data_IF_589939316379
#
_entry.id   IF_589939316379
#
_cell.length_a   1.000
_cell.length_b   1.000
_cell.length_c   1.000
_cell.angle_alpha   90.00
_cell.angle_beta   90.00
_cell.angle_gamma   90.00
#
_symmetry.space_group_name_H-M   'P 1'
#
loop_
_entity.id
_entity.type
_entity.pdbx_description
1 polymer ?
#
# COMPACT_ATOMS: atom_id res chain seq x y z
N UNK A 1 -59.73 -47.79 10.67
CA UNK A 1 -60.25 -46.88 9.72
C UNK A 1 -59.87 -45.98 9.36
N UNK A 2 -59.56 -44.48 9.00
CA UNK A 2 -58.49 -44.59 7.78
C UNK A 2 -57.77 -43.33 8.02
N UNK A 3 -56.88 -43.45 7.22
CA UNK A 3 -55.40 -42.98 7.00
C UNK A 3 -55.30 -41.69 7.31
N UNK A 4 -54.30 -41.67 8.01
CA UNK A 4 -53.13 -40.24 8.16
C UNK A 4 -51.97 -40.33 7.06
N UNK A 5 -52.58 -39.53 6.03
CA UNK A 5 -51.34 -39.25 4.78
C UNK A 5 -51.37 -38.13 4.46
N UNK A 6 -50.30 -36.84 5.45
CA UNK A 6 -50.07 -36.04 5.05
C UNK A 6 -48.76 -35.57 4.01
N UNK A 7 -48.25 -34.78 3.31
CA UNK A 7 -47.02 -35.31 2.30
C UNK A 7 -45.90 -34.39 2.71
N UNK A 8 -45.04 -34.79 2.92
CA UNK A 8 -43.85 -34.00 3.28
C UNK A 8 -43.49 -33.29 1.95
N UNK A 9 -43.61 -31.95 1.58
CA UNK A 9 -42.92 -30.96 0.59
C UNK A 9 -42.39 -29.81 1.16
N UNK A 10 -41.48 -29.26 1.91
CA UNK A 10 -40.87 -28.03 1.62
C UNK A 10 -39.11 -28.23 1.21
N UNK A 11 -38.71 -27.86 0.30
CA UNK A 11 -37.65 -28.40 -0.45
C UNK A 11 -36.46 -27.73 0.52
N UNK A 12 -35.53 -28.75 0.76
CA UNK A 12 -34.40 -28.58 1.60
C UNK A 12 -33.66 -27.67 0.79
N UNK A 13 -33.50 -26.36 0.95
CA UNK A 13 -32.46 -25.26 0.22
C UNK A 13 -31.18 -25.82 0.82
N UNK A 14 -30.58 -26.48 -0.09
CA UNK A 14 -28.82 -26.67 0.07
C UNK A 14 -28.23 -25.60 -0.33
N UNK A 15 -28.43 -24.26 0.58
CA UNK A 15 -27.48 -23.40 1.20
C UNK A 15 -26.27 -23.65 0.24
N UNK A 16 -26.08 -23.50 -1.10
CA UNK A 16 -24.64 -23.25 -1.68
C UNK A 16 -23.59 -23.07 -0.45
N UNK A 17 -22.87 -22.95 0.58
CA UNK A 17 -22.00 -22.33 1.07
C UNK A 17 -21.14 -21.53 0.32
N UNK A 18 -21.35 -20.40 0.29
CA UNK A 18 -20.43 -19.19 -0.02
C UNK A 18 -19.22 -19.46 -0.13
N UNK A 19 -17.98 -19.81 -0.91
CA UNK A 19 -16.97 -20.49 -0.80
C UNK A 19 -16.35 -19.05 -0.36
N UNK A 20 -16.00 -18.65 0.95
CA UNK A 20 -15.54 -18.24 1.55
C UNK A 20 -14.22 -17.22 0.69
N UNK A 21 -14.41 -16.21 -0.15
CA UNK A 21 -13.20 -15.40 -0.28
C UNK A 21 -12.22 -14.98 0.79
N UNK A 22 -11.19 -15.84 1.02
CA UNK A 22 -10.51 -15.41 2.12
C UNK A 22 -10.05 -13.95 2.09
N UNK A 23 -10.39 -12.61 3.10
CA UNK A 23 -9.63 -11.83 2.95
C UNK A 23 -8.80 -12.03 3.65
N UNK A 24 -7.72 -11.72 2.26
CA UNK A 24 -6.01 -10.92 2.48
C UNK A 24 -5.44 -10.32 3.53
N UNK A 25 -5.72 -10.46 4.47
CA UNK A 25 -4.78 -9.07 5.62
C UNK A 25 -3.64 -9.09 4.83
N UNK A 26 -3.27 -7.18 4.85
CA UNK A 26 -2.29 -7.04 4.32
C UNK A 26 -1.52 -6.63 5.44
N UNK A 27 -0.18 -6.67 5.12
CA UNK A 27 0.90 -6.56 6.32
C UNK A 27 0.70 -5.65 7.63
N UNK A 28 0.40 -4.45 7.39
CA UNK A 28 -0.14 -3.61 8.23
C UNK A 28 -1.40 -3.66 8.99
N UNK A 29 -2.09 -4.85 9.07
CA UNK A 29 -3.04 -5.04 9.09
C UNK A 29 -3.20 -6.43 10.45
N UNK A 30 -1.72 -6.75 10.42
CA UNK A 30 -1.27 -7.58 11.41
C UNK A 30 -1.22 -7.33 12.98
N UNK A 31 -1.26 -8.14 14.10
CA UNK A 31 -0.93 -8.18 14.86
C UNK A 31 0.41 -8.31 15.64
N UNK A 32 1.10 -8.67 14.90
CA UNK A 32 2.42 -8.97 15.33
C UNK A 32 3.32 -8.63 14.25
N UNK A 33 5.33 -8.99 14.42
CA UNK A 33 6.24 -8.52 14.05
C UNK A 33 6.16 -9.31 12.46
N UNK A 34 6.59 -8.63 11.23
CA UNK A 34 7.09 -9.26 10.04
C UNK A 34 8.09 -8.58 9.61
N UNK A 35 8.95 -9.27 8.56
CA UNK A 35 10.10 -8.85 7.63
C UNK A 35 9.48 -8.15 6.86
N UNK A 36 10.31 -6.76 6.82
CA UNK A 36 10.00 -6.05 5.55
C UNK A 36 10.48 -5.31 4.80
N UNK A 37 11.91 -5.85 5.16
CA UNK A 37 13.09 -5.89 4.50
C UNK A 37 14.60 -7.10 4.84
N UNK A 38 15.02 -8.06 4.32
CA UNK A 38 16.21 -7.90 4.17
C UNK A 38 17.53 -8.27 3.07
N UNK A 39 18.56 -7.72 3.82
CA UNK A 39 19.44 -7.23 3.12
C UNK A 39 20.72 -8.67 3.37
N UNK A 40 20.61 -9.12 2.46
CA UNK A 40 21.53 -10.77 2.12
C UNK A 40 22.70 -10.44 2.35
N UNK A 41 23.66 -9.09 1.58
CA UNK A 41 24.85 -8.77 2.04
C UNK A 41 25.26 -8.27 3.01
N UNK A 42 24.50 -7.75 3.87
CA UNK A 42 24.98 -6.73 4.83
C UNK A 42 24.55 -7.56 6.10
N UNK A 43 23.70 -9.12 5.94
CA UNK A 43 23.27 -9.76 6.72
C UNK A 43 22.26 -9.84 7.65
N UNK A 44 21.33 -8.52 7.05
CA UNK A 44 20.52 -7.69 8.01
C UNK A 44 19.12 -8.39 8.04
N UNK A 45 18.20 -8.21 8.95
CA UNK A 45 16.47 -7.79 8.51
C UNK A 45 16.35 -6.69 9.31
N UNK A 46 15.41 -6.35 8.63
CA UNK A 46 14.40 -5.37 9.14
C UNK A 46 12.92 -5.57 9.41
N UNK A 47 12.25 -5.45 10.62
CA UNK A 47 11.52 -6.21 10.77
C UNK A 47 10.54 -4.85 11.71
N UNK A 48 8.89 -4.92 11.03
CA UNK A 48 8.21 -4.01 11.06
C UNK A 48 7.13 -4.32 12.13
N UNK A 49 6.78 -3.45 13.02
CA UNK A 49 5.57 -3.41 13.85
C UNK A 49 4.77 -2.63 13.60
N UNK A 50 3.63 -3.04 13.29
CA UNK A 50 2.30 -3.00 12.77
C UNK A 50 1.03 -2.10 14.20
N UNK A 51 1.48 -2.69 15.17
CA UNK A 51 0.86 -2.64 16.20
C UNK A 51 1.15 -0.99 17.22
N UNK A 52 0.14 -0.59 18.38
CA UNK A 52 -0.23 0.55 18.64
C UNK A 52 0.83 0.08 19.85
N UNK A 53 1.86 -0.60 19.77
CA UNK A 53 2.95 -1.00 20.89
C UNK A 53 4.10 -1.20 20.91
N UNK A 54 5.28 -0.56 21.76
CA UNK A 54 6.75 -1.58 21.15
C UNK A 54 6.64 -2.95 21.55
N UNK A 55 7.47 -3.61 20.36
CA UNK A 55 7.21 -4.91 20.63
C UNK A 55 8.74 -5.01 21.26
N UNK A 56 9.07 -5.52 22.37
CA UNK A 56 10.46 -6.36 22.79
C UNK A 56 10.84 -7.25 21.99
N UNK A 57 12.07 -7.36 21.55
CA UNK A 57 12.74 -8.79 20.74
C UNK A 57 13.61 -8.88 21.78
N UNK A 58 13.93 -10.35 21.27
CA UNK A 58 15.01 -10.73 22.14
C UNK A 58 14.95 -12.25 23.03
N UNK A 59 16.16 -12.40 23.39
CA UNK A 59 16.12 -13.89 24.34
C UNK A 59 15.56 -14.95 23.82
N UNK A 60 14.61 -16.12 23.76
CA UNK A 60 14.41 -16.87 23.05
C UNK A 60 12.72 -17.24 22.86
N UNK A 61 12.00 -15.92 22.35
CA UNK A 61 10.48 -15.58 22.26
C UNK A 61 10.40 -15.64 20.52
N UNK A 62 11.71 -14.44 20.02
CA UNK A 62 11.66 -14.32 18.65
C UNK A 62 13.22 -15.10 17.99
N UNK A 63 12.91 -15.86 17.03
CA UNK A 63 13.53 -16.35 16.36
C UNK A 63 13.74 -16.58 15.07
N UNK A 64 15.16 -16.52 14.45
CA UNK A 64 15.04 -16.37 12.74
C UNK A 64 15.21 -18.06 12.69
N UNK A 65 14.76 -18.68 11.46
CA UNK A 65 14.72 -19.96 11.00
C UNK A 65 15.33 -19.93 9.64
N UNK A 66 16.60 -21.07 9.09
CA UNK A 66 16.35 -21.16 8.01
C UNK A 66 16.62 -22.36 7.65
N UNK A 67 16.34 -22.74 6.68
CA UNK A 67 16.53 -24.59 6.20
C UNK A 67 15.93 -25.31 7.86
N UNK A 68 16.35 -26.46 7.43
CA UNK A 68 15.51 -28.07 8.60
C UNK A 68 17.02 -27.88 9.17
N UNK A 69 16.90 -26.95 10.11
CA UNK A 69 17.82 -27.03 12.12
C UNK A 69 18.64 -25.59 11.85
N UNK A 70 18.51 -24.80 11.33
CA UNK A 70 19.27 -23.35 12.00
C UNK A 70 18.33 -22.66 12.65
N UNK A 71 17.87 -22.51 13.88
CA UNK A 71 17.24 -21.66 14.63
C UNK A 71 18.47 -20.67 15.39
N UNK A 72 18.08 -19.34 15.29
CA UNK A 72 18.91 -18.14 16.24
C UNK A 72 17.87 -17.47 16.60
N UNK A 73 17.92 -17.11 18.21
CA UNK A 73 17.51 -16.02 18.82
C UNK A 73 17.74 -14.70 18.07
N UNK A 74 16.50 -13.64 17.70
CA UNK A 74 17.24 -12.69 17.87
C UNK A 74 18.12 -11.70 18.29
N UNK A 75 18.80 -10.60 18.24
CA UNK A 75 19.90 -9.66 19.16
C UNK A 75 18.20 -9.27 19.62
N UNK A 76 18.82 -8.20 21.08
CA UNK A 76 18.11 -7.93 21.76
C UNK A 76 17.76 -6.12 21.46
N UNK A 77 16.21 -5.71 21.55
CA UNK A 77 15.82 -4.67 21.12
C UNK A 77 14.46 -4.22 20.89
N UNK A 78 14.37 -2.97 20.90
CA UNK A 78 12.94 -2.29 21.11
C UNK A 78 12.24 -2.37 19.63
N UNK A 79 11.04 -2.81 18.67
CA UNK A 79 10.41 -2.30 17.68
C UNK A 79 9.52 -1.42 18.29
N UNK A 80 9.69 -0.14 17.99
CA UNK A 80 8.80 1.11 18.27
C UNK A 80 7.45 0.59 17.31
N UNK A 81 6.46 1.17 18.40
CA UNK A 81 4.81 0.77 17.78
C UNK A 81 4.67 1.69 16.03
N UNK A 82 4.08 1.09 15.25
CA UNK A 82 4.07 1.52 13.63
C UNK A 82 5.51 1.46 13.67
N UNK A 83 6.60 1.38 13.90
CA UNK A 83 8.16 1.30 13.52
C UNK A 83 8.58 0.44 13.06
N UNK A 84 9.97 0.78 12.32
CA UNK A 84 10.90 -0.34 12.10
C UNK A 84 12.31 -0.30 12.87
N UNK A 85 13.00 -1.97 13.01
CA UNK A 85 14.33 -2.16 13.46
C UNK A 85 14.85 -2.72 12.41
N UNK A 86 16.02 -2.19 12.30
CA UNK A 86 17.28 -3.44 11.57
C UNK A 86 17.71 -4.05 12.69
N UNK A 87 17.94 -5.32 12.27
CA UNK A 87 19.04 -6.12 13.40
C UNK A 87 19.51 -6.99 12.81
N UNK A 88 21.05 -7.30 13.20
CA UNK A 88 21.25 -8.14 12.33
C UNK A 88 21.02 -9.96 12.47
N UNK A 89 21.17 -10.67 11.10
CA UNK A 89 20.47 -11.77 10.97
C UNK A 89 22.09 -12.92 11.62
N UNK A 90 21.48 -13.44 12.77
CA UNK A 90 22.87 -14.07 13.91
C UNK A 90 23.74 -15.63 12.65
N UNK A 91 24.97 -15.41 13.23
CA UNK A 91 25.45 -16.32 12.73
C UNK A 91 25.43 -17.99 12.49
N UNK A 92 24.75 -18.49 12.90
CA UNK A 92 23.70 -19.50 12.71
C UNK A 92 23.05 -19.78 11.69
N UNK A 93 22.30 -18.75 11.35
CA UNK A 93 21.81 -18.37 10.07
C UNK A 93 22.43 -18.04 8.95
N UNK A 94 22.24 -19.02 7.77
CA UNK A 94 22.93 -18.66 5.95
C UNK A 94 22.93 -18.22 5.62
N UNK A 95 22.49 -16.87 5.04
CA UNK A 95 21.99 -16.30 4.09
C UNK A 95 22.75 -16.46 2.89
N UNK A 96 22.62 -17.32 2.08
CA UNK A 96 22.74 -17.57 0.29
C UNK A 96 22.57 -16.66 -0.15
N UNK A 97 23.13 -15.82 -0.43
CA UNK A 97 22.51 -14.51 -1.72
C UNK A 97 21.52 -14.71 -2.60
N UNK A 98 21.87 -15.98 -3.46
CA UNK A 98 21.19 -16.45 -4.81
C UNK A 98 19.72 -17.38 -4.37
N UNK A 99 19.92 -18.15 -3.13
CA UNK A 99 18.88 -19.45 -3.28
C UNK A 99 18.54 -19.24 -1.37
N UNK A 100 16.89 -18.80 -0.77
CA UNK A 100 16.74 -19.38 0.20
C UNK A 100 16.03 -18.80 0.94
N UNK A 101 15.39 -19.17 1.81
CA UNK A 101 14.38 -18.75 2.82
C UNK A 101 14.93 -18.39 4.41
N UNK A 102 13.83 -17.33 4.70
CA UNK A 102 13.85 -16.76 5.90
C UNK A 102 12.46 -16.81 6.95
N UNK A 103 12.95 -17.19 8.00
CA UNK A 103 11.24 -17.51 8.44
C UNK A 103 11.64 -16.52 10.30
N UNK A 104 10.54 -16.13 10.65
CA UNK A 104 10.38 -15.36 11.65
C UNK A 104 9.34 -16.27 12.57
N UNK A 105 9.96 -16.57 14.03
CA UNK A 105 8.90 -17.15 14.83
C UNK A 105 8.69 -16.61 15.86
N UNK A 106 7.23 -17.03 16.86
CA UNK A 106 7.34 -16.56 17.96
C UNK A 106 5.78 -17.37 18.66
N UNK A 107 6.33 -18.15 19.57
CA UNK A 107 7.50 -18.19 20.25
C UNK A 107 8.13 -19.33 19.48
N UNK A 108 8.75 -19.49 20.05
CA UNK A 108 10.17 -20.84 19.57
C UNK A 108 9.87 -22.02 19.09
N UNK A 109 8.29 -22.01 18.81
CA UNK A 109 7.69 -23.69 18.03
C UNK A 109 8.06 -24.01 17.03
N UNK A 110 9.07 -24.51 16.24
CA UNK A 110 9.45 -24.52 14.98
C UNK A 110 8.44 -25.19 14.07
N UNK A 111 7.50 -26.20 14.56
CA UNK A 111 6.62 -26.71 13.69
C UNK A 111 4.81 -26.54 13.16
N UNK A 112 4.59 -25.41 14.02
CA UNK A 112 3.16 -25.17 13.79
C UNK A 112 3.07 -23.77 12.87
N UNK A 113 2.26 -23.32 12.38
CA UNK A 113 1.97 -22.34 11.29
C UNK A 113 1.81 -21.14 12.53
N UNK A 114 1.19 -21.44 13.45
CA UNK A 114 0.86 -20.12 14.44
C UNK A 114 1.50 -19.76 15.49
N UNK A 115 3.42 -20.55 15.36
CA UNK A 115 4.11 -19.93 15.74
C UNK A 115 4.91 -19.22 14.62
N UNK A 116 4.81 -19.40 13.29
CA UNK A 116 6.00 -18.85 12.10
C UNK A 116 4.85 -17.30 12.26
N UNK A 117 5.71 -16.21 12.35
CA UNK A 117 4.72 -14.99 11.84
C UNK A 117 5.11 -14.65 10.55
N UNK A 118 5.77 -14.56 9.89
CA UNK A 118 6.47 -14.57 8.68
C UNK A 118 7.45 -15.21 8.39
N UNK A 119 7.49 -15.29 6.64
CA UNK A 119 7.77 -15.97 5.54
C UNK A 119 8.38 -15.25 4.93
N UNK A 120 9.62 -15.21 4.10
CA UNK A 120 10.25 -15.01 2.73
C UNK A 120 10.92 -16.26 2.07
N UNK A 121 10.83 -16.18 0.53
CA UNK A 121 11.78 -17.09 -0.19
C UNK A 121 12.20 -16.43 -1.45
N UNK A 122 13.39 -16.86 -1.74
CA UNK A 122 14.11 -16.10 -3.31
C UNK A 122 14.38 -16.98 -3.42
N UNK A 123 14.85 -16.73 -4.74
CA UNK A 123 15.37 -17.56 -5.80
C UNK A 123 14.76 -18.61 -6.70
N UNK A 124 15.62 -19.76 -6.17
CA UNK A 124 14.85 -20.93 -6.15
C UNK A 124 14.52 -22.03 -4.40
N UNK A 125 14.27 -20.87 -3.91
CA UNK A 125 14.11 -20.99 -2.43
C UNK A 125 15.28 -22.41 -1.67
N UNK A 126 16.16 -22.79 -2.29
CA UNK A 126 17.48 -24.03 -1.90
C UNK A 126 16.43 -24.58 -0.93
N UNK A 127 15.78 -25.78 -1.38
CA UNK A 127 15.23 -26.76 -0.85
C UNK A 127 13.60 -26.73 0.10
N UNK A 128 13.15 -25.17 0.28
CA UNK A 128 11.74 -24.45 0.16
C UNK A 128 11.46 -24.96 1.71
N UNK A 129 12.94 -25.39 3.21
CA UNK A 129 12.65 -25.61 4.27
C UNK A 129 11.28 -24.75 4.46
N UNK A 130 10.64 -25.28 5.73
CA UNK A 130 9.54 -24.84 6.41
C UNK A 130 8.56 -24.02 5.72
N UNK A 131 8.48 -24.06 4.38
CA UNK A 131 6.85 -23.94 3.40
C UNK A 131 6.25 -24.43 3.31
N UNK A 132 6.31 -25.72 3.72
CA UNK A 132 4.97 -26.89 4.03
C UNK A 132 4.64 -26.30 5.40
N UNK A 133 5.30 -25.45 6.03
CA UNK A 133 4.45 -25.05 7.79
C UNK A 133 3.93 -23.37 7.00
N UNK A 134 4.73 -22.44 6.31
CA UNK A 134 4.16 -21.35 5.57
C UNK A 134 2.87 -21.35 5.23
N UNK A 135 3.00 -22.54 4.28
CA UNK A 135 1.38 -22.86 3.19
C UNK A 135 0.35 -23.89 4.14
N UNK A 136 0.41 -24.41 5.45
CA UNK A 136 -0.49 -24.06 6.37
C UNK A 136 -1.61 -23.50 6.66
N UNK A 137 -2.94 -23.59 6.89
CA UNK A 137 -3.60 -22.78 7.25
C UNK A 137 -3.37 -22.74 9.27
N UNK A 138 -3.54 -21.28 9.40
CA UNK A 138 -3.41 -20.97 10.64
C UNK A 138 -4.49 -21.24 11.41
N UNK A 139 -4.84 -20.96 12.48
CA UNK A 139 -5.91 -21.15 13.71
C UNK A 139 -6.77 -19.31 12.87
N UNK A 140 -5.90 -18.63 12.54
CA UNK A 140 -6.83 -17.55 11.71
C UNK A 140 -7.24 -17.70 10.51
N UNK A 141 -7.16 -18.94 9.92
CA UNK A 141 -7.69 -19.20 8.51
C UNK A 141 -6.71 -18.47 7.26
N UNK A 142 -5.40 -18.11 7.95
CA UNK A 142 -4.65 -17.50 6.71
C UNK A 142 -3.54 -18.36 6.58
N UNK A 143 -2.59 -18.53 5.22
CA UNK A 143 -1.14 -18.88 5.17
C UNK A 143 -0.44 -17.60 4.82
N UNK A 144 0.79 -17.68 5.17
CA UNK A 144 2.03 -16.68 5.31
C UNK A 144 2.51 -17.03 3.72
N UNK A 145 2.92 -17.76 3.12
CA UNK A 145 3.35 -18.16 1.86
C UNK A 145 2.33 -18.67 1.07
N UNK A 146 2.05 -18.28 -0.42
CA UNK A 146 1.37 -18.62 -1.26
C UNK A 146 1.83 -19.95 -1.96
N UNK A 147 1.63 -20.45 -3.25
CA UNK A 147 2.52 -21.59 -4.07
C UNK A 147 2.58 -21.04 -5.37
N UNK A 148 2.98 -19.31 -5.53
CA UNK A 148 3.34 -18.63 -6.32
C UNK A 148 4.77 -18.84 -6.83
N UNK A 149 5.65 -19.66 -5.67
CA UNK A 149 6.99 -19.77 -5.69
C UNK A 149 8.08 -18.45 -5.10
N UNK A 150 8.98 -18.01 -5.26
CA UNK A 150 10.15 -17.33 -4.90
C UNK A 150 10.23 -16.08 -5.54
N UNK A 151 10.72 -15.11 -4.63
CA UNK A 151 10.78 -13.32 -5.50
C UNK A 151 12.45 -13.70 -6.19
N UNK A 152 12.07 -12.97 -7.20
CA UNK A 152 13.53 -13.39 -7.99
C UNK A 152 14.62 -12.32 -8.25
N UNK A 153 15.38 -12.56 -7.61
CA UNK A 153 16.75 -11.42 -6.69
C UNK A 153 17.35 -10.84 -8.20
N UNK A 154 17.41 -11.00 -9.78
CA UNK A 154 18.14 -11.04 -10.83
C UNK A 154 19.30 -10.40 -10.29
N UNK A 155 20.31 -10.72 -9.30
CA UNK A 155 21.78 -10.42 -8.99
C UNK A 155 21.69 -9.62 -7.71
N UNK A 156 19.98 -8.99 -7.26
CA UNK A 156 20.18 -8.01 -6.18
C UNK A 156 20.36 -9.01 -5.13
N UNK A 157 20.71 -8.45 -3.57
CA UNK A 157 21.29 -8.96 -2.53
C UNK A 157 19.64 -8.48 -1.30
N UNK A 158 19.05 -7.47 -1.73
CA UNK A 158 18.03 -7.04 -1.20
C UNK A 158 16.65 -7.49 -1.45
N UNK A 159 16.36 -7.61 -0.40
CA UNK A 159 14.33 -8.00 -0.44
C UNK A 159 13.98 -6.95 0.06
N UNK A 160 12.85 -6.13 -0.08
CA UNK A 160 12.12 -5.35 0.29
C UNK A 160 10.49 -5.73 -0.25
N UNK A 161 9.62 -5.61 0.73
CA UNK A 161 7.74 -5.97 0.95
C UNK A 161 7.75 -4.26 0.51
N UNK A 162 6.62 -4.28 -0.58
CA UNK A 162 5.77 -3.53 -1.07
C UNK A 162 4.47 -3.07 -0.49
N UNK A 163 4.63 -1.80 -0.11
CA UNK A 163 3.97 -0.99 0.12
C UNK A 163 2.33 -1.85 0.47
N UNK A 164 1.27 -1.66 1.32
CA UNK A 164 0.11 -2.22 1.08
C UNK A 164 -0.24 -3.23 0.43
N UNK A 165 0.44 -4.43 0.99
CA UNK A 165 0.50 -5.78 0.26
C UNK A 165 0.63 -6.67 1.68
N UNK A 166 0.20 -7.84 1.53
CA UNK A 166 -0.22 -8.92 2.56
C UNK A 166 1.28 -9.55 2.55
N UNK A 167 2.47 -9.44 1.94
CA UNK A 167 3.72 -10.33 2.19
C UNK A 167 3.72 -11.55 2.12
N UNK A 168 2.69 -12.42 1.45
CA UNK A 168 2.15 -13.51 1.67
C UNK A 168 2.81 -14.09 0.35
N UNK A 169 2.89 -13.36 -0.75
CA UNK A 169 3.60 -14.12 -2.35
C UNK A 169 4.66 -13.32 -2.89
N UNK A 170 5.59 -13.67 -3.76
CA UNK A 170 6.76 -13.44 -4.53
C UNK A 170 6.24 -12.39 -5.16
N UNK A 171 5.17 -11.64 -5.56
CA UNK A 171 5.01 -10.28 -6.46
C UNK A 171 4.82 -9.10 -5.23
N UNK A 172 4.23 -9.30 -3.49
CA UNK A 172 4.41 -9.09 -3.09
C UNK A 172 5.84 -8.09 -2.43
N UNK A 173 7.67 -8.78 -2.95
CA UNK A 173 8.26 -7.81 -2.40
C UNK A 173 8.83 -7.58 -4.11
N UNK A 174 10.27 -6.68 -3.99
CA UNK A 174 10.63 -6.31 -4.77
C UNK A 174 12.77 -6.10 -4.54
N UNK A 175 13.35 -5.70 -5.28
CA UNK A 175 14.37 -5.42 -5.14
C UNK A 175 15.08 -4.16 -5.34
N UNK A 176 14.14 -3.45 -4.81
CA UNK A 176 14.44 -1.46 -4.67
C UNK A 176 13.98 -1.20 -3.32
N UNK A 177 14.38 -0.08 -2.44
CA UNK A 177 14.17 -0.17 -1.48
C UNK A 177 12.61 0.44 -1.61
N UNK A 178 12.19 0.07 -0.03
CA UNK A 178 10.81 0.33 0.03
C UNK A 178 10.85 0.89 1.55
N UNK A 179 10.13 1.95 1.95
CA UNK A 179 9.78 2.28 3.61
C UNK A 179 8.02 1.74 3.89
N UNK A 180 7.92 0.44 4.51
CA UNK A 180 6.99 -0.25 4.90
C UNK A 180 6.90 0.93 6.16
N UNK A 181 5.86 1.73 6.29
CA UNK A 181 5.55 2.63 7.43
C UNK A 181 3.78 2.22 7.78
N UNK A 182 3.62 1.48 9.05
CA UNK A 182 2.18 0.88 9.15
C UNK A 182 1.97 2.39 10.28
N UNK A 183 1.10 3.03 9.49
CA UNK A 183 0.22 3.81 10.44
C UNK A 183 -0.30 3.20 11.16
N UNK A 184 -0.68 2.73 12.05
CA UNK A 184 -1.79 1.98 13.35
C UNK A 184 -2.85 2.79 12.55
N UNK A 185 -3.78 1.81 12.79
CA UNK A 185 -5.16 3.06 12.48
C UNK A 185 -5.91 3.07 13.49
N UNK A 186 -5.27 3.86 14.65
CA UNK A 186 -5.61 4.43 15.77
C UNK A 186 -4.85 5.90 16.04
N UNK A 187 -4.19 6.35 15.03
CA UNK A 187 -3.81 7.34 14.66
C UNK A 187 -4.58 8.33 13.94
N UNK A 188 -5.73 7.96 13.47
CA UNK A 188 -6.42 9.22 13.05
C UNK A 188 -6.65 10.36 13.80
N UNK A 189 -6.86 11.20 13.77
CA UNK A 189 -6.93 12.48 14.46
C UNK A 189 -8.08 13.26 14.29
N UNK A 190 -9.03 12.44 13.57
CA UNK A 190 -10.42 12.41 13.43
C UNK A 190 -11.00 11.85 14.52
N UNK A 191 -11.94 12.89 14.53
CA UNK A 191 -13.36 12.96 16.00
C UNK A 191 -13.93 11.89 15.38
N UNK A 192 -14.29 10.39 15.38
CA UNK A 192 -15.00 9.65 15.72
C UNK A 192 -14.70 8.97 17.02
N UNK A 193 -15.36 9.04 18.43
CA UNK A 193 -15.08 8.54 19.02
C UNK A 193 -15.62 6.65 19.46
N UNK A 194 -14.99 5.61 19.46
CA UNK A 194 -15.86 4.77 19.64
C UNK A 194 -14.72 3.49 19.96
N UNK A 195 -14.09 3.13 20.63
CA UNK A 195 -13.72 1.53 21.49
C UNK A 195 -14.54 0.52 20.93
N UNK A 196 -13.83 0.23 19.50
CA UNK A 196 -14.78 -1.58 19.30
C UNK A 196 -15.97 -0.76 17.80
N UNK A 197 -15.42 -0.84 16.53
CA UNK A 197 -16.21 -1.05 15.52
C UNK A 197 -14.94 -2.31 15.35
N UNK A 198 -15.70 -3.50 14.80
CA UNK A 198 -15.94 -5.04 15.16
C UNK A 198 -16.29 -5.47 13.33
N UNK A 199 -15.69 -4.15 12.38
CA UNK A 199 -15.79 -4.57 10.53
C UNK A 199 -15.04 -4.07 10.33
N UNK A 200 -14.47 -4.88 9.85
CA UNK A 200 -13.68 -4.95 8.38
C UNK A 200 -13.08 -3.51 7.42
N UNK A 201 -12.35 -3.07 8.36
CA UNK A 201 -11.67 -2.17 7.57
C UNK A 201 -10.62 -2.45 6.76
N UNK A 202 -10.76 -3.22 6.27
CA UNK A 202 -10.00 -3.19 4.88
C UNK A 202 -10.95 -2.27 3.82
N UNK A 203 -9.96 -1.50 4.13
CA UNK A 203 -9.89 -0.17 3.52
C UNK A 203 -8.90 -0.50 2.31
N UNK A 204 -9.42 -0.09 1.02
CA UNK A 204 -8.72 0.29 -0.71
C UNK A 204 -7.29 -0.42 0.38
N UNK A 205 -6.44 -1.03 -0.80
CA UNK A 205 -4.84 -1.40 -0.84
C UNK A 205 -4.73 0.11 -1.42
N UNK A 206 -3.68 0.61 -0.44
CA UNK A 206 -3.37 2.08 -0.66
C UNK A 206 -1.54 1.75 -1.65
N UNK A 207 -1.37 2.89 -2.61
CA UNK A 207 -0.34 2.92 -3.43
C UNK A 207 0.35 4.59 -3.16
N UNK A 208 1.42 4.05 -2.35
CA UNK A 208 2.65 5.60 -2.00
C UNK A 208 3.11 6.24 -3.50
N UNK A 209 2.77 7.27 -3.30
CA UNK A 209 3.25 8.13 -4.63
C UNK A 209 4.38 7.61 -5.52
N UNK A 210 5.67 7.15 -5.13
CA UNK A 210 6.73 6.44 -5.58
C UNK A 210 6.64 5.36 -6.67
N UNK A 211 5.12 4.71 -6.33
CA UNK A 211 5.01 3.24 -6.56
C UNK A 211 4.34 3.30 -7.55
N UNK A 212 3.70 4.84 -8.01
CA UNK A 212 2.75 4.70 -9.28
C UNK A 212 3.08 4.60 -10.45
N UNK A 213 2.48 4.24 -11.48
CA UNK A 213 2.76 3.86 -12.54
C UNK A 213 2.22 5.20 -13.84
N UNK A 214 2.10 6.46 -13.32
CA UNK A 214 1.40 7.24 -14.07
C UNK A 214 2.05 8.80 -13.31
N UNK A 215 1.82 9.71 -14.22
CA UNK A 215 1.21 11.02 -14.01
C UNK A 215 0.59 11.30 -12.60
N UNK A 216 1.36 12.03 -11.47
CA UNK A 216 0.71 12.72 -10.56
C UNK A 216 0.53 14.12 -10.47
N UNK A 217 -0.28 14.68 -10.10
CA UNK A 217 -0.59 16.47 -9.41
C UNK A 217 0.42 16.36 -8.54
N UNK A 218 1.71 17.16 -8.38
CA UNK A 218 2.35 17.67 -7.36
C UNK A 218 2.12 19.32 -6.87
N UNK A 219 1.46 19.54 -7.46
CA UNK A 219 1.18 21.02 -6.73
C UNK A 219 0.25 22.08 -8.32
N UNK A 220 -1.47 22.69 -6.86
CA UNK A 220 -1.55 23.77 -8.23
C UNK A 220 -1.07 24.92 -7.17
N UNK A 221 -1.09 26.08 -7.98
CA UNK A 221 -1.24 27.50 -7.81
C UNK A 221 -1.69 28.07 -7.85
N UNK A 222 -2.98 28.94 -6.79
CA UNK A 222 -3.75 29.75 -7.07
C UNK A 222 -3.65 30.92 -7.27
N UNK A 223 -2.68 31.41 -7.26
CA UNK A 223 -2.08 33.26 -7.23
C UNK A 223 -1.79 32.94 -8.78
N UNK A 224 -0.87 31.71 -9.44
CA UNK A 224 -0.20 31.97 -10.51
C UNK A 224 -1.25 31.14 -12.08
N UNK A 225 -2.25 30.60 -11.42
CA UNK A 225 -2.95 29.35 -12.23
C UNK A 225 -2.00 28.05 -12.84
N UNK A 226 -0.86 27.72 -11.87
CA UNK A 226 -0.05 26.95 -12.42
C UNK A 226 -0.71 25.68 -12.22
N UNK A 227 -0.09 24.61 -12.70
CA UNK A 227 -0.36 23.16 -12.31
C UNK A 227 0.90 22.75 -12.66
N UNK A 228 1.67 21.57 -11.66
CA UNK A 228 2.55 20.84 -11.30
C UNK A 228 2.63 19.53 -11.39
N UNK A 229 2.75 18.86 -12.68
CA UNK A 229 3.08 17.73 -12.27
C UNK A 229 4.22 16.55 -12.68
N UNK A 230 4.34 15.80 -11.84
CA UNK A 230 5.36 14.61 -11.07
C UNK A 230 5.25 13.57 -11.78
N UNK A 231 6.17 13.19 -12.57
CA UNK A 231 6.81 11.32 -13.04
C UNK A 231 7.19 10.75 -12.02
N UNK A 232 6.59 10.02 -10.97
CA UNK A 232 6.99 8.68 -10.65
C UNK A 232 8.00 7.62 -10.74
N UNK A 233 7.85 7.67 -12.23
CA UNK A 233 8.90 6.46 -13.23
C UNK A 233 9.77 6.82 -13.19
N UNK A 234 10.63 5.43 -13.78
CA UNK A 234 11.62 5.42 -13.59
C UNK A 234 12.03 5.77 -15.85
N UNK A 235 10.91 5.95 -16.02
CA UNK A 235 10.34 5.82 -17.75
C UNK A 235 9.98 7.52 -18.21
N UNK A 236 10.50 8.14 -19.01
CA UNK A 236 9.41 9.42 -19.61
C UNK A 236 8.25 9.13 -19.95
N UNK A 237 7.47 10.12 -19.41
CA UNK A 237 5.74 9.89 -20.00
C UNK A 237 5.88 11.26 -21.05
N UNK A 238 4.71 10.87 -21.63
CA UNK A 238 4.38 11.85 -23.04
C UNK A 238 2.82 12.54 -22.67
N UNK A 239 2.65 13.52 -22.45
CA UNK A 239 1.23 13.84 -22.00
C UNK A 239 0.34 14.13 -23.36
N UNK A 240 1.20 13.92 -24.39
CA UNK A 240 0.51 14.48 -26.24
C UNK A 240 -0.73 13.94 -26.18
N UNK A 241 -2.33 13.50 -26.44
CA UNK A 241 -3.08 13.04 -26.62
C UNK A 241 -3.90 12.17 -25.45
N UNK A 242 -2.75 11.70 -24.27
CA UNK A 242 -2.91 10.81 -23.49
C UNK A 242 -4.05 11.66 -22.27
N UNK A 243 -3.11 12.36 -21.53
CA UNK A 243 -3.73 12.81 -20.25
C UNK A 243 -5.10 13.72 -20.65
N UNK A 244 -5.99 13.96 -19.62
CA UNK A 244 -6.65 14.79 -19.71
C UNK A 244 -6.98 15.68 -17.85
N UNK A 245 -7.26 16.32 -18.07
CA UNK A 245 -7.75 17.02 -16.42
C UNK A 245 -9.50 17.40 -16.92
N UNK A 246 -10.48 16.83 -15.65
CA UNK A 246 -11.64 17.16 -15.36
C UNK A 246 -11.68 18.19 -14.17
N UNK A 247 -12.44 18.81 -14.29
CA UNK A 247 -13.06 19.73 -13.09
C UNK A 247 -14.48 20.01 -13.03
N UNK A 248 -15.29 20.47 -12.35
CA UNK A 248 -16.61 21.20 -12.52
C UNK A 248 -17.07 21.11 -11.81
N UNK A 249 -18.23 21.57 -11.75
CA UNK A 249 -19.87 21.51 -10.51
C UNK A 249 -20.29 20.03 -10.67
N UNK A 250 -21.03 19.39 -9.76
CA UNK A 250 -22.08 18.40 -10.31
C UNK A 250 -22.82 18.69 -11.65
N UNK A 251 -22.96 17.99 -12.67
CA UNK A 251 -23.99 18.92 -13.82
C UNK A 251 -23.38 19.42 -14.68
N UNK A 252 -22.07 20.02 -14.52
CA UNK A 252 -20.89 20.71 -15.70
C UNK A 252 -19.32 20.56 -15.10
N UNK A 253 -19.40 19.60 -15.56
CA UNK A 253 -17.68 19.16 -15.89
C UNK A 253 -17.09 19.83 -17.46
N UNK A 254 -15.87 20.55 -16.56
CA UNK A 254 -15.29 21.05 -17.82
C UNK A 254 -13.89 19.98 -17.73
N UNK A 255 -13.65 20.07 -19.11
CA UNK A 255 -12.79 19.06 -19.57
C UNK A 255 -11.31 19.75 -20.08
N UNK A 256 -10.62 19.06 -20.31
CA UNK A 256 -8.91 19.62 -20.75
C UNK A 256 -8.13 18.71 -21.47
N UNK A 257 -7.53 18.48 -22.63
CA UNK A 257 -6.36 17.82 -22.86
C UNK A 257 -4.97 18.63 -21.73
N UNK A 258 -4.46 17.95 -21.03
CA UNK A 258 -3.01 18.09 -20.49
C UNK A 258 -2.18 18.69 -21.67
N UNK A 259 -1.48 20.18 -21.44
CA UNK A 259 -0.84 20.37 -22.41
C UNK A 259 0.75 19.40 -23.04
N UNK A 260 0.81 19.35 -24.15
CA UNK A 260 1.61 18.57 -24.94
C UNK A 260 2.98 18.46 -24.69
N UNK A 261 3.42 17.72 -23.20
CA UNK A 261 5.05 17.75 -22.65
C UNK A 261 5.68 16.54 -22.80
N UNK A 262 6.58 16.56 -22.31
CA UNK A 262 7.70 15.57 -22.24
C UNK A 262 8.01 15.03 -20.30
N UNK A 263 7.33 14.74 -19.68
CA UNK A 263 7.85 14.63 -18.66
C UNK A 263 9.29 13.64 -18.02
N UNK A 264 10.02 14.17 -17.84
CA UNK A 264 11.71 13.06 -17.62
C UNK A 264 11.26 12.18 -16.34
N UNK A 265 11.84 11.11 -16.61
CA UNK A 265 11.67 10.05 -15.38
C UNK A 265 12.42 10.30 -13.87
N UNK A 266 11.33 10.32 -12.55
CA UNK A 266 11.51 11.55 -11.41
C UNK A 266 11.56 13.19 -11.84
N UNK A 267 11.05 13.62 -12.91
CA UNK A 267 10.95 14.55 -13.45
C UNK A 267 9.67 15.39 -13.10
N UNK A 268 9.66 16.57 -13.40
CA UNK A 268 8.70 17.76 -13.02
C UNK A 268 8.08 18.65 -14.32
N UNK A 269 7.31 19.04 -14.23
CA UNK A 269 7.00 20.06 -15.22
C UNK A 269 5.81 20.72 -14.64
N UNK A 270 5.80 22.17 -14.58
CA UNK A 270 4.78 23.07 -14.36
C UNK A 270 4.27 23.72 -15.69
N UNK A 271 3.05 23.81 -15.67
CA UNK A 271 2.10 25.27 -16.54
C UNK A 271 1.26 25.57 -16.58
N UNK A 272 1.00 26.51 -17.04
CA UNK A 272 -0.41 27.39 -17.03
C UNK A 272 -1.42 26.18 -17.32
N UNK A 273 -2.30 26.10 -16.40
CA UNK A 273 -3.54 25.49 -16.09
C UNK A 273 -4.62 26.14 -17.58
N UNK A 274 -4.99 24.74 -18.25
CA UNK A 274 -5.46 25.44 -19.59
C UNK A 274 -6.79 25.83 -19.68
N UNK A 275 -7.45 27.08 -20.03
CA UNK A 275 -8.28 27.76 -19.83
C UNK A 275 -9.71 27.48 -19.71
N UNK A 276 -10.14 26.19 -19.68
CA UNK A 276 -11.68 25.62 -19.51
C UNK A 276 -10.93 24.89 -17.54
N UNK A 277 -10.16 24.83 -17.37
CA UNK A 277 -9.80 24.62 -15.95
C UNK A 277 -9.59 25.70 -14.98
N UNK A 278 -10.37 25.74 -14.11
CA UNK A 278 -10.19 27.72 -13.04
C UNK A 278 -9.62 26.46 -12.06
N UNK A 279 -8.45 27.46 -11.52
CA UNK A 279 -7.52 27.48 -10.27
C UNK A 279 -8.01 28.67 -9.20
N UNK A 280 -9.27 28.29 -8.73
CA UNK A 280 -9.76 29.70 -7.19
C UNK A 280 -10.05 28.70 -6.43
N UNK A 281 -10.70 29.26 -5.28
CA UNK A 281 -10.84 28.77 -4.36
C UNK A 281 -11.77 27.42 -4.13
N UNK A 282 -11.53 26.39 -3.29
CA UNK A 282 -12.81 25.28 -2.80
C UNK A 282 -12.91 24.59 -4.21
N UNK A 283 -12.26 24.12 -4.75
CA UNK A 283 -12.04 23.32 -5.96
C UNK A 283 -11.04 21.71 -5.89
N UNK A 284 -11.86 20.96 -6.73
CA UNK A 284 -11.23 19.76 -6.89
C UNK A 284 -10.76 19.68 -9.08
N UNK A 285 -9.44 18.68 -8.57
CA UNK A 285 -9.22 18.04 -10.05
C UNK A 285 -8.77 17.38 -9.96
N UNK A 286 -9.55 16.36 -11.27
CA UNK A 286 -9.20 14.90 -11.35
C UNK A 286 -7.96 14.90 -12.53
N UNK A 287 -6.92 14.25 -12.63
CA UNK A 287 -5.96 14.04 -13.72
C UNK A 287 -6.79 12.04 -14.12
N UNK A 288 -6.60 12.25 -15.46
CA UNK A 288 -7.25 10.69 -16.33
C UNK A 288 -6.25 10.51 -17.04
N UNK A 289 -6.20 9.41 -17.70
CA UNK A 289 -4.55 9.02 -18.64
C UNK A 289 -5.38 8.46 -19.87
N UNK A 290 -6.82 8.75 -19.94
CA UNK A 290 -7.75 8.61 -21.46
C UNK A 290 -8.97 10.24 -21.27
N UNK A 291 -9.84 10.47 -22.38
CA UNK A 291 -10.73 11.01 -22.06
C UNK A 291 -11.86 10.03 -21.37
N UNK A 292 -11.96 8.50 -20.56
CA UNK A 292 -12.80 7.72 -20.28
C UNK A 292 -13.16 8.30 -19.03
N UNK A 293 -13.69 9.63 -19.05
CA UNK A 293 -14.09 10.10 -17.90
C UNK A 293 -15.50 9.59 -17.08
N UNK A 294 -15.47 9.68 -15.68
CA UNK A 294 -16.06 8.67 -14.80
C UNK A 294 -15.78 7.09 -14.95
N UNK A 295 -14.82 6.85 -15.27
CA UNK A 295 -13.75 5.60 -14.81
C UNK A 295 -12.93 5.95 -14.01
N UNK A 296 -12.96 5.12 -12.64
CA UNK A 296 -12.16 5.05 -11.55
C UNK A 296 -10.94 4.52 -12.59
N UNK A 297 -10.76 3.96 -13.12
CA UNK A 297 -9.64 3.01 -13.67
C UNK A 297 -9.10 3.98 -14.86
N UNK A 298 -9.78 4.72 -14.96
CA UNK A 298 -9.14 5.89 -16.08
C UNK A 298 -8.40 7.13 -15.28
N UNK A 299 -8.87 7.53 -13.98
CA UNK A 299 -8.35 8.30 -13.49
C UNK A 299 -7.29 7.87 -12.58
N UNK A 300 -6.07 9.08 -12.58
CA UNK A 300 -4.67 8.19 -12.01
C UNK A 300 -4.29 9.52 -11.01
N UNK A 301 -4.99 10.57 -10.57
CA UNK A 301 -5.18 11.56 -9.40
C UNK A 301 -6.17 11.87 -9.46
N UNK A 302 -6.16 12.36 -8.30
CA UNK A 302 -7.24 13.65 -7.44
C UNK A 302 -6.71 14.37 -6.19
N UNK A 303 -6.94 15.98 -6.50
CA UNK A 303 -6.17 16.52 -5.48
C UNK A 303 -7.79 17.58 -5.19
N UNK A 304 -8.04 17.69 -3.73
CA UNK A 304 -8.78 18.68 -3.66
C UNK A 304 -8.64 19.56 -2.80
N UNK A 305 -8.90 20.91 -2.83
CA UNK A 305 -8.53 21.87 -1.82
C UNK A 305 -9.81 23.17 -1.42
N UNK A 306 -9.67 23.73 -0.08
CA UNK A 306 -10.46 24.80 0.78
C UNK A 306 -11.66 23.97 1.11
N UNK A 307 -12.63 23.98 1.42
CA UNK A 307 -13.96 23.34 1.68
C UNK A 307 -14.42 22.59 0.78
N UNK A 308 -13.57 22.39 -0.31
CA UNK A 308 -13.84 21.39 -0.92
C UNK A 308 -14.88 21.72 -2.83
N UNK A 309 -15.55 22.96 -2.28
CA UNK A 309 -17.17 23.52 -3.28
C UNK A 309 -17.62 22.29 -3.85
N UNK A 310 -17.77 21.91 -4.95
CA UNK A 310 -18.35 21.26 -5.89
C UNK A 310 -17.15 20.36 -5.80
N UNK A 311 -17.01 19.35 -5.16
CA UNK A 311 -16.20 17.79 -5.30
C UNK A 311 -16.14 17.11 -7.09
N UNK A 312 -16.28 17.53 -8.24
CA UNK A 312 -16.30 16.78 -9.11
C UNK A 312 -15.86 15.71 -9.22
N UNK A 313 -16.34 14.67 -9.78
CA UNK A 313 -16.01 12.99 -9.64
C UNK A 313 -14.94 12.52 -8.06
N UNK A 314 -15.28 13.10 -7.12
CA UNK A 314 -15.28 12.84 -5.99
C UNK A 314 -15.85 11.34 -5.62
N UNK A 315 -17.15 10.92 -5.83
CA UNK A 315 -17.87 9.83 -6.33
C UNK A 315 -16.74 8.86 -6.95
N UNK A 316 -15.94 8.91 -7.92
CA UNK A 316 -14.97 8.42 -9.13
C UNK A 316 -14.18 7.86 -8.20
N UNK A 317 -13.26 9.10 -7.34
CA UNK A 317 -12.09 8.66 -6.77
C UNK A 317 -12.30 8.06 -5.95
N UNK A 318 -13.34 8.35 -5.10
CA UNK A 318 -13.36 7.42 -4.06
C UNK A 318 -13.91 5.77 -4.05
N UNK A 319 -14.55 5.55 -5.72
CA UNK A 319 -14.45 3.94 -5.45
C UNK A 319 -13.39 3.49 -5.94
N UNK A 320 -13.05 1.74 -5.58
CA UNK A 320 -12.04 0.84 -5.35
C UNK A 320 -12.03 0.69 -6.81
N UNK A 321 -10.16 0.94 -7.70
CA UNK A 321 -10.34 0.93 -8.82
C UNK A 321 -10.30 -1.13 -8.97
N UNK A 322 -10.28 -1.08 -10.32
CA UNK A 322 -9.81 -2.73 -10.43
C UNK A 322 -8.32 -2.70 -10.06
N UNK A 323 -7.01 -1.93 -9.60
CA UNK A 323 -6.36 -2.48 -9.13
C UNK A 323 -6.05 -2.68 -7.26
N UNK A 324 -7.82 -2.34 -6.84
CA UNK A 324 -7.96 -2.18 -5.61
C UNK A 324 -7.53 -1.05 -4.75
N UNK A 325 -7.59 0.07 -5.25
CA UNK A 325 -7.21 0.92 -4.76
C UNK A 325 -7.89 1.93 -4.68
N UNK A 326 -8.29 3.26 -3.78
CA UNK A 326 -8.75 4.48 -3.89
C UNK A 326 -7.93 5.51 -4.15
N UNK A 327 -8.25 6.79 -5.05
CA UNK A 327 -7.54 8.10 -5.19
C UNK A 327 -8.20 9.03 -3.67
N UNK A 328 -8.87 8.83 -3.30
CA UNK A 328 -9.77 10.00 -2.17
C UNK A 328 -10.51 9.21 -1.57
N UNK A 329 -9.51 9.93 0.20
CA UNK A 329 -10.95 8.55 1.13
C UNK A 329 -11.88 9.67 0.94
N UNK A 330 -12.50 9.01 2.60
CA UNK A 330 -13.86 10.06 3.01
C UNK A 330 -13.18 11.53 3.46
N UNK A 331 -12.10 11.47 3.90
CA UNK A 331 -11.56 13.07 4.42
C UNK A 331 -12.48 14.23 3.46
N UNK A 332 -12.23 15.31 4.28
CA UNK A 332 -12.04 16.58 3.54
C UNK A 332 -11.45 17.00 2.22
N UNK A 333 -11.10 18.26 1.84
CA UNK A 333 -10.56 18.95 1.40
C UNK A 333 -8.94 19.86 2.04
N UNK A 334 -7.79 19.82 1.70
CA UNK A 334 -6.81 20.38 2.09
C UNK A 334 -6.89 22.02 2.28
N UNK A 335 -7.13 22.82 3.47
CA UNK A 335 -7.63 23.97 3.92
C UNK A 335 -6.48 25.15 2.96
N UNK A 336 -6.99 25.92 1.90
CA UNK A 336 -6.10 26.43 1.05
C UNK A 336 -6.67 28.21 0.56
N UNK A 337 -6.37 29.42 0.69
CA UNK A 337 -6.94 30.70 0.57
C UNK A 337 -6.20 30.78 -1.09
N UNK A 338 -7.04 31.49 -1.81
CA UNK A 338 -6.76 32.08 -3.22
C UNK A 338 -5.14 32.19 -3.23
N UNK A 339 -4.20 32.24 -2.40
CA UNK A 339 -3.11 33.32 -2.82
C UNK A 339 -1.79 32.27 -2.30
N UNK A 340 -2.59 30.75 -2.35
CA UNK A 340 -1.78 29.98 -1.94
C UNK A 340 -1.09 28.48 -3.22
N UNK A 341 -0.50 28.07 -2.90
CA UNK A 341 -0.46 26.68 -3.64
C UNK A 341 0.00 25.41 -2.74
N UNK A 342 -1.15 24.85 -3.32
CA UNK A 342 -1.22 23.69 -2.27
C UNK A 342 -0.38 22.73 -2.94
N UNK A 343 0.85 22.00 -2.71
CA UNK A 343 1.48 20.80 -2.58
C UNK A 343 1.30 19.40 -2.05
N UNK A 344 1.50 18.69 -2.61
CA UNK A 344 1.94 17.25 -2.08
C UNK A 344 2.51 16.90 -0.77
N UNK A 345 2.52 16.47 -0.33
CA UNK A 345 3.64 16.22 1.02
C UNK A 345 4.17 15.08 0.28
N UNK A 346 5.56 14.83 0.93
CA UNK A 346 6.38 13.86 0.07
C UNK A 346 6.23 12.51 0.79
N UNK A 347 5.92 11.72 0.31
CA UNK A 347 6.03 10.57 1.19
C UNK A 347 4.34 9.92 1.24
N UNK A 348 3.66 10.42 1.15
CA UNK A 348 2.75 10.34 1.57
C UNK A 348 1.54 9.72 0.21
N UNK A 349 0.14 9.32 0.34
CA UNK A 349 -0.26 8.59 -1.10
C UNK A 349 -1.08 9.61 -1.77
N UNK A 350 -1.27 10.73 -1.18
CA UNK A 350 -2.28 12.31 -1.63
C UNK A 350 -3.70 11.25 -1.80
N UNK A 351 -4.34 10.44 -1.43
CA UNK A 351 -5.79 10.05 -1.20
C UNK A 351 -6.61 11.03 -0.35
N UNK A 352 -5.90 11.46 1.12
CA UNK A 352 -6.53 12.48 1.97
C UNK A 352 -6.03 13.80 2.07
N UNK A 353 -6.93 14.61 2.76
CA UNK A 353 -6.66 16.27 3.01
C UNK A 353 -4.85 16.30 3.85
N UNK A 354 -4.29 15.16 4.29
CA UNK A 354 -3.76 15.46 5.10
C UNK A 354 -2.15 15.47 4.45
N UNK A 355 -2.26 14.36 3.04
CA UNK A 355 -1.24 14.48 2.20
C UNK A 355 -0.92 15.08 1.00
N UNK A 356 -1.58 17.00 1.58
CA UNK A 356 -1.26 18.23 0.92
C UNK A 356 -1.28 19.10 2.24
N UNK A 357 -0.34 20.20 1.58
CA UNK A 357 0.00 21.62 2.60
C UNK A 357 0.06 22.56 1.61
N UNK A 358 -0.44 24.04 2.54
CA UNK A 358 0.10 25.37 1.59
C UNK A 358 1.48 25.62 1.94
N UNK A 359 1.90 25.09 2.72
CA UNK A 359 3.47 25.27 2.82
C UNK A 359 4.80 24.45 1.89
N UNK A 360 5.08 24.61 1.00
CA UNK A 360 6.22 24.01 -0.09
C UNK A 360 6.97 22.97 0.87
N UNK A 361 7.13 21.84 0.40
CA UNK A 361 7.77 20.78 1.07
C UNK A 361 9.38 21.03 0.87
N UNK A 362 10.08 20.24 2.00
CA UNK A 362 11.63 20.64 2.19
C UNK A 362 12.29 19.24 2.51
N UNK A 363 12.61 17.92 1.83
CA UNK A 363 12.86 18.49 -0.03
C UNK A 363 11.92 17.92 -0.36
N UNK A 364 11.50 18.80 -1.77
CA UNK A 364 10.73 18.16 -3.16
C UNK A 364 10.01 16.71 -2.63
N UNK A 365 9.42 16.41 -3.73
CA UNK A 365 8.91 15.33 -4.14
C UNK A 365 9.86 14.23 -4.81
N UNK A 366 10.90 13.23 -4.04
CA UNK A 366 11.65 13.01 -4.83
C UNK A 366 11.45 11.24 -4.81
N UNK A 367 11.43 10.14 -5.75
CA UNK A 367 10.70 9.20 -5.77
C UNK A 367 12.29 8.13 -6.87
N UNK A 368 13.21 9.27 -7.12
CA UNK A 368 14.15 8.93 -7.50
C UNK A 368 15.51 7.62 -6.05
N UNK A 369 15.92 7.25 -6.78
CA UNK A 369 16.96 6.21 -6.28
C UNK A 369 17.91 7.50 -5.62
N UNK A 370 18.13 7.34 -3.81
CA UNK A 370 19.02 8.23 -3.67
C UNK A 370 20.22 7.34 -3.69
N UNK A 371 21.03 7.37 -4.68
CA UNK A 371 22.31 6.92 -5.07
C UNK A 371 23.17 7.31 -3.70
#
# INVERSE_FOLDING_TARGET
MDQGSQVDMSAGDTGTADSGGGSTLLACQRDDLFMSGIDLANRTVRLTNPTMSDITIGGTNYQLCQGPGAYSALPEGVVPAGGSLTVAIPNGITTDPVNGTLALYNPGSFTTRDAMLDYVCWGDGAGTPRLNVAQQTGTDGTVLWDDQGCVQLAGSTDLYLRTGTPGNTAVDYRNSPSNVVCMPDGMDAGVDGGPVDGGVDAGPVIILECERDSLIIESVNMQTDEITLYNPTGTMISTNGNYQFCQGESGTNNYSAVPAVMVPPYGRVTFNAPSTIVIDNDRALALYRNSSFGSRDAMVDYMCWGTGGDLARITEARMVGTDGTALWDAGGCTPANEDETVYRVPGTEGNSAADYSTTAPVPGLSCGVVL
#
